data_IF_908348768268
#
_entry.id   IF_908348768268
#
_cell.length_a   1.000
_cell.length_b   1.000
_cell.length_c   1.000
_cell.angle_alpha   90.00
_cell.angle_beta   90.00
_cell.angle_gamma   90.00
#
_symmetry.space_group_name_H-M   'P 1'
#
loop_
_entity.id
_entity.type
_entity.pdbx_description
1 polymer ?
#
# COMPACT_ATOMS: atom_id res chain seq x y z
N UNK A 1 -11.53 -59.56 10.49
CA UNK A 1 -10.31 -58.40 9.57
C UNK A 1 -11.54 -57.28 9.61
N UNK A 2 -10.67 -56.48 10.11
CA UNK A 2 -11.63 -55.11 9.48
C UNK A 2 -10.95 -54.53 8.40
N UNK A 3 -12.08 -54.33 7.14
CA UNK A 3 -11.86 -53.31 6.17
C UNK A 3 -11.13 -52.12 6.53
N UNK A 4 -10.00 -51.76 6.66
CA UNK A 4 -9.40 -50.72 6.57
C UNK A 4 -10.08 -49.74 5.77
N UNK A 5 -11.51 -48.76 5.75
CA UNK A 5 -11.85 -48.24 4.63
C UNK A 5 -10.02 -46.91 4.58
N UNK A 6 -10.04 -46.33 3.85
CA UNK A 6 -9.46 -45.63 3.53
C UNK A 6 -9.37 -44.24 3.59
N UNK A 7 -8.77 -43.74 4.14
CA UNK A 7 -9.61 -42.32 4.97
C UNK A 7 -9.28 -41.57 3.79
N UNK A 8 -10.26 -40.42 3.31
CA UNK A 8 -10.31 -39.67 2.13
C UNK A 8 -9.12 -38.78 1.90
N UNK A 9 -8.55 -38.81 1.12
CA UNK A 9 -6.81 -38.16 0.68
C UNK A 9 -7.66 -36.92 0.01
N UNK A 10 -6.96 -35.76 0.59
CA UNK A 10 -6.91 -34.27 -0.20
C UNK A 10 -6.72 -34.60 -1.65
N UNK A 11 -7.46 -33.88 -2.29
CA UNK A 11 -7.68 -33.83 -3.68
C UNK A 11 -6.94 -32.86 -4.57
N UNK A 12 -5.32 -32.53 -4.79
CA UNK A 12 -4.36 -32.06 -5.29
C UNK A 12 -4.97 -31.66 -6.22
N UNK A 13 -5.24 -32.32 -7.31
CA UNK A 13 -5.53 -32.34 -8.61
C UNK A 13 -6.94 -31.34 -8.41
N UNK A 14 -7.73 -31.77 -7.66
CA UNK A 14 -8.82 -30.47 -7.91
C UNK A 14 -8.22 -29.38 -7.25
N UNK A 15 -7.38 -29.12 -6.26
CA UNK A 15 -7.00 -27.75 -5.74
C UNK A 15 -5.88 -27.26 -7.16
N UNK A 16 -5.49 -27.93 -7.98
CA UNK A 16 -4.62 -27.32 -9.09
C UNK A 16 -5.45 -26.64 -10.35
N UNK A 17 -6.10 -27.29 -10.46
CA UNK A 17 -7.76 -26.84 -10.86
C UNK A 17 -8.33 -26.10 -10.91
N UNK A 18 -8.52 -25.70 -9.67
CA UNK A 18 -8.81 -24.30 -8.91
C UNK A 18 -8.33 -23.39 -8.93
N UNK A 19 -7.22 -23.83 -8.59
CA UNK A 19 -6.06 -22.29 -8.36
C UNK A 19 -5.76 -21.51 -9.96
N UNK A 20 -5.20 -22.81 -11.18
CA UNK A 20 -4.56 -22.47 -11.80
C UNK A 20 -5.48 -22.08 -13.52
N UNK A 21 -6.80 -22.39 -12.93
CA UNK A 21 -7.99 -22.48 -14.02
C UNK A 21 -8.88 -21.21 -13.09
N UNK A 22 -9.24 -20.59 -12.28
CA UNK A 22 -9.58 -19.86 -11.47
C UNK A 22 -10.86 -20.82 -11.49
N UNK A 23 -11.25 -21.58 -11.16
CA UNK A 23 -12.63 -22.39 -10.83
C UNK A 23 -13.01 -22.56 -9.18
N UNK A 24 -14.18 -21.35 -9.06
CA UNK A 24 -14.17 -21.10 -7.86
C UNK A 24 -15.12 -22.51 -7.07
N UNK A 25 -15.82 -23.22 -8.00
CA UNK A 25 -16.97 -24.48 -7.52
C UNK A 25 -15.57 -25.64 -7.78
N UNK A 26 -14.76 -25.85 -8.16
CA UNK A 26 -13.62 -26.55 -7.37
C UNK A 26 -13.03 -26.45 -6.25
N UNK A 27 -12.50 -24.86 -6.24
CA UNK A 27 -11.82 -24.60 -4.85
C UNK A 27 -12.20 -24.75 -3.31
N UNK A 28 -13.96 -24.15 -3.91
CA UNK A 28 -15.40 -24.41 -2.79
C UNK A 28 -15.71 -25.89 -2.36
N UNK A 29 -15.23 -26.80 -3.25
CA UNK A 29 -15.74 -27.79 -2.90
C UNK A 29 -14.69 -28.71 -1.78
N UNK A 30 -13.04 -28.34 -1.98
CA UNK A 30 -12.16 -28.44 -1.32
C UNK A 30 -12.50 -28.43 0.44
N UNK A 31 -13.01 -27.11 1.07
CA UNK A 31 -13.47 -26.95 2.59
C UNK A 31 -14.54 -27.42 2.95
N UNK A 32 -14.46 -27.64 4.26
CA UNK A 32 -15.58 -28.22 5.14
C UNK A 32 -16.38 -27.46 5.52
N UNK A 33 -17.69 -27.77 5.50
CA UNK A 33 -18.94 -26.84 5.93
C UNK A 33 -18.68 -25.79 7.03
N UNK A 34 -17.60 -25.61 7.85
CA UNK A 34 -17.40 -24.76 9.25
C UNK A 34 -16.07 -24.64 8.90
N UNK A 35 -15.55 -24.44 7.98
CA UNK A 35 -13.99 -24.06 7.70
C UNK A 35 -13.63 -22.98 8.04
N UNK A 36 -12.26 -22.51 8.57
CA UNK A 36 -11.44 -21.02 8.91
C UNK A 36 -10.59 -20.93 8.06
N UNK A 37 -10.89 -19.80 7.51
CA UNK A 37 -9.76 -19.42 6.79
C UNK A 37 -9.01 -17.52 7.30
N UNK A 38 -7.69 -17.54 7.65
CA UNK A 38 -7.13 -16.48 7.80
C UNK A 38 -6.47 -16.29 6.79
N UNK A 39 -5.98 -14.69 6.34
CA UNK A 39 -5.15 -14.43 5.36
C UNK A 39 -4.66 -13.03 5.97
N UNK A 40 -3.51 -13.22 5.80
CA UNK A 40 -2.54 -11.66 5.73
C UNK A 40 -1.62 -11.34 4.72
N UNK A 41 -1.86 -10.85 4.34
CA UNK A 41 -1.36 -9.73 3.31
C UNK A 41 -1.04 -8.44 3.57
N UNK A 42 0.00 -7.64 2.39
CA UNK A 42 0.10 -6.12 2.85
C UNK A 42 -1.18 -5.08 3.21
N UNK A 43 -2.22 -5.74 3.43
CA UNK A 43 -3.15 -4.84 4.06
C UNK A 43 -4.20 -5.26 5.11
N UNK A 44 -4.22 -6.66 5.45
CA UNK A 44 -4.63 -7.75 6.36
C UNK A 44 -2.60 -7.99 7.17
N UNK A 45 -2.86 -7.07 8.73
CA UNK A 45 -1.42 -7.72 9.01
C UNK A 45 -1.11 -8.79 9.87
N UNK A 46 -0.45 -9.09 10.48
CA UNK A 46 -0.25 -10.41 11.56
C UNK A 46 -1.23 -10.23 12.55
N UNK A 47 -1.29 -8.65 13.20
CA UNK A 47 -1.99 -7.89 14.20
C UNK A 47 -3.57 -8.21 14.35
N UNK A 48 -4.06 -7.87 12.65
CA UNK A 48 -5.76 -7.74 12.31
C UNK A 48 -5.62 -8.45 11.18
N UNK A 49 -5.66 -9.64 10.96
CA UNK A 49 -5.74 -10.73 9.76
C UNK A 49 -7.19 -10.79 9.19
N UNK A 50 -7.60 -10.97 7.81
CA UNK A 50 -8.59 -11.12 7.77
C UNK A 50 -9.03 -12.67 8.00
N UNK A 51 -10.09 -12.85 8.38
CA UNK A 51 -10.72 -14.05 8.99
C UNK A 51 -11.95 -14.04 8.75
N UNK A 52 -12.75 -15.64 7.98
CA UNK A 52 -13.39 -15.92 7.42
C UNK A 52 -14.27 -17.17 7.95
N UNK A 53 -15.29 -17.59 8.40
CA UNK A 53 -15.89 -18.87 8.58
C UNK A 53 -16.91 -19.26 7.31
N UNK A 54 -16.67 -20.58 7.45
CA UNK A 54 -17.70 -21.29 6.10
C UNK A 54 -17.83 -20.72 4.98
N UNK A 55 -18.12 -21.98 4.27
CA UNK A 55 -18.21 -21.93 2.97
C UNK A 55 -18.65 -21.00 2.07
N UNK A 56 -19.46 -20.38 2.65
CA UNK A 56 -20.54 -19.06 2.38
C UNK A 56 -19.19 -18.19 2.11
N UNK A 57 -19.00 -17.46 3.43
CA UNK A 57 -18.09 -16.38 3.03
C UNK A 57 -16.47 -16.89 2.61
N UNK A 58 -15.96 -17.75 2.70
CA UNK A 58 -14.58 -18.50 2.59
C UNK A 58 -15.22 -18.52 0.82
N UNK A 59 -16.26 -18.45 0.67
CA UNK A 59 -16.95 -18.14 -0.87
C UNK A 59 -16.96 -17.23 -1.86
N UNK A 60 -17.09 -16.47 -1.33
CA UNK A 60 -17.13 -14.76 -1.98
C UNK A 60 -15.77 -14.31 -1.96
N UNK A 61 -15.36 -14.58 -0.57
CA UNK A 61 -13.31 -14.09 -1.07
C UNK A 61 -12.69 -15.23 -2.19
N UNK A 62 -12.87 -16.52 -2.17
CA UNK A 62 -12.23 -16.76 -3.84
C UNK A 62 -13.56 -16.48 -4.55
N UNK A 63 -14.25 -15.81 -4.91
CA UNK A 63 -15.14 -15.15 -6.08
C UNK A 63 -13.99 -13.99 -6.47
N UNK A 64 -14.20 -13.32 -5.44
CA UNK A 64 -13.30 -11.56 -5.34
C UNK A 64 -11.74 -12.26 -6.56
N UNK A 65 -10.91 -13.39 -5.66
CA UNK A 65 -9.75 -13.21 -6.12
C UNK A 65 -9.49 -13.77 -7.01
N UNK A 66 -10.49 -14.90 -7.65
CA UNK A 66 -10.57 -15.68 -8.88
C UNK A 66 -11.42 -14.49 -9.93
N UNK A 67 -11.88 -13.86 -9.46
CA UNK A 67 -12.43 -12.70 -10.54
C UNK A 67 -11.41 -11.34 -11.10
N UNK A 68 -10.37 -11.45 -10.51
CA UNK A 68 -9.32 -10.60 -10.37
C UNK A 68 -8.39 -10.60 -11.63
N UNK A 69 -7.73 -10.20 -13.07
CA UNK A 69 -7.52 -10.26 -14.07
C UNK A 69 -5.29 -10.70 -13.35
N UNK A 70 -5.65 -11.88 -12.56
CA UNK A 70 -4.28 -12.34 -12.50
C UNK A 70 -4.10 -13.33 -12.85
N UNK A 71 -2.25 -14.50 -13.68
CA UNK A 71 -2.34 -14.91 -13.67
C UNK A 71 -2.00 -16.00 -12.16
N UNK A 72 -2.52 -17.24 -12.09
CA UNK A 72 -2.23 -18.52 -11.08
C UNK A 72 -1.11 -19.78 -10.85
N UNK A 73 -0.51 -20.01 -10.20
CA UNK A 73 0.27 -21.01 -10.89
C UNK A 73 0.46 -21.55 -9.49
N UNK A 74 -0.01 -22.94 -9.34
CA UNK A 74 0.42 -23.69 -7.89
C UNK A 74 1.85 -24.43 -8.30
N UNK A 75 2.71 -24.20 -7.08
CA UNK A 75 4.06 -24.57 -7.86
C UNK A 75 3.84 -25.60 -6.73
N UNK A 76 4.32 -26.16 -5.38
CA UNK A 76 4.82 -27.39 -4.69
C UNK A 76 3.40 -27.77 -4.01
N UNK A 77 2.99 -29.19 -3.77
CA UNK A 77 1.76 -29.18 -3.44
C UNK A 77 2.88 -30.69 -2.24
N UNK A 78 2.09 -30.47 -0.56
CA UNK A 78 2.47 -31.54 0.53
C UNK A 78 1.17 -31.77 0.99
N UNK A 79 1.35 -32.83 0.86
CA UNK A 79 0.15 -33.78 1.66
C UNK A 79 1.04 -34.44 3.25
N UNK A 80 0.17 -34.28 4.34
CA UNK A 80 0.97 -35.04 5.25
C UNK A 80 0.55 -36.67 5.16
N UNK A 81 1.42 -37.87 5.54
CA UNK A 81 1.37 -39.44 5.48
C UNK A 81 0.05 -39.59 5.83
N UNK A 82 -0.42 -38.78 7.08
CA UNK A 82 -1.58 -39.01 7.59
C UNK A 82 -2.75 -38.12 7.45
N UNK A 83 -2.55 -37.40 5.91
CA UNK A 83 -3.83 -36.85 5.37
C UNK A 83 -4.50 -36.06 6.43
N UNK A 84 -3.65 -35.53 7.39
CA UNK A 84 -4.23 -34.94 8.07
C UNK A 84 -4.09 -33.12 8.08
N UNK A 85 -2.59 -32.64 7.40
CA UNK A 85 -2.62 -31.64 6.77
C UNK A 85 -2.20 -31.44 5.80
N UNK A 86 -2.02 -30.49 4.45
CA UNK A 86 -1.47 -30.30 3.64
C UNK A 86 -1.02 -28.56 3.52
N UNK A 87 0.37 -28.41 2.49
CA UNK A 87 0.69 -27.39 2.68
C UNK A 87 0.80 -26.73 0.70
N UNK A 88 0.87 -25.73 0.57
CA UNK A 88 1.23 -25.34 -0.66
C UNK A 88 1.82 -23.84 -1.05
N UNK A 89 2.18 -23.68 -2.05
CA UNK A 89 3.12 -22.83 -2.11
C UNK A 89 2.43 -22.11 -4.27
N UNK A 90 2.12 -20.83 -3.98
CA UNK A 90 1.54 -20.50 -5.42
C UNK A 90 1.82 -19.32 -5.59
N UNK A 91 2.17 -18.92 -6.70
CA UNK A 91 2.43 -17.64 -7.36
C UNK A 91 1.27 -17.30 -7.99
N UNK A 92 1.11 -15.95 -7.75
CA UNK A 92 0.35 -14.77 -9.04
C UNK A 92 1.31 -13.67 -9.55
N UNK A 93 0.50 -13.35 -10.81
CA UNK A 93 0.82 -12.41 -11.19
C UNK A 93 0.15 -11.68 -11.80
N UNK A 94 0.08 -9.94 -11.40
CA UNK A 94 -0.83 -9.01 -12.08
C UNK A 94 -0.35 -8.32 -13.82
N UNK A 95 -1.46 -8.16 -14.23
CA UNK A 95 -1.32 -7.32 -15.38
C UNK A 95 -0.03 -6.66 -15.40
N UNK A 96 -0.19 -6.20 -15.07
CA UNK A 96 0.93 -4.69 -13.93
C UNK A 96 2.32 -4.86 -14.23
N UNK A 97 2.36 -6.67 -13.73
CA UNK A 97 3.59 -6.89 -13.44
C UNK A 97 4.06 -7.67 -12.35
N UNK A 98 3.24 -7.03 -11.99
CA UNK A 98 3.19 -7.23 -9.86
C UNK A 98 3.16 -8.42 -9.77
N UNK A 99 4.12 -9.30 -8.70
CA UNK A 99 4.13 -10.51 -8.19
C UNK A 99 3.60 -10.65 -7.24
N UNK A 100 3.20 -11.79 -6.69
CA UNK A 100 2.64 -12.21 -5.33
C UNK A 100 2.84 -13.78 -5.06
N UNK A 101 3.90 -13.99 -3.78
CA UNK A 101 4.02 -15.41 -3.73
C UNK A 101 3.20 -15.84 -2.02
N UNK A 102 2.59 -16.68 -2.15
CA UNK A 102 1.54 -17.15 -1.15
C UNK A 102 1.90 -18.19 -0.71
N UNK A 103 2.04 -18.43 0.35
CA UNK A 103 2.16 -19.78 1.21
C UNK A 103 0.41 -20.02 2.00
N UNK A 104 0.26 -21.45 1.67
CA UNK A 104 -0.97 -22.10 2.68
C UNK A 104 -0.81 -23.17 3.30
N UNK A 105 -1.20 -22.91 4.88
CA UNK A 105 -1.11 -24.09 5.54
C UNK A 105 -2.61 -24.78 5.81
N UNK A 106 -2.42 -25.97 5.56
CA UNK A 106 -4.47 -26.14 5.58
C UNK A 106 -3.95 -27.20 7.03
N UNK A 107 -5.09 -27.36 7.40
CA UNK A 107 -5.41 -28.50 8.31
C UNK A 107 -6.86 -29.24 7.80
N UNK A 108 -6.18 -30.44 7.88
CA UNK A 108 -7.62 -31.63 6.78
C UNK A 108 -8.74 -32.66 7.94
N UNK A 109 -9.59 -32.08 7.59
CA UNK A 109 -10.74 -33.60 7.82
C UNK A 109 -11.63 -34.15 7.09
N UNK A 110 -11.35 -35.34 6.64
CA UNK A 110 -12.07 -36.12 5.99
C UNK A 110 -11.81 -35.56 4.57
N UNK A 111 -10.58 -35.67 4.56
CA UNK A 111 -10.16 -34.68 2.83
C UNK A 111 -10.33 -33.25 2.49
N UNK A 112 -10.95 -32.53 3.58
CA UNK A 112 -11.00 -31.49 2.97
C UNK A 112 -10.91 -30.62 4.25
N UNK A 113 -10.64 -28.87 3.64
CA UNK A 113 -10.51 -28.05 4.69
C UNK A 113 -11.15 -27.79 5.23
N UNK A 114 -10.50 -27.61 6.86
CA UNK A 114 -11.41 -27.31 8.02
C UNK A 114 -10.47 -26.02 8.32
N UNK A 115 -8.97 -25.87 8.12
CA UNK A 115 -8.71 -24.55 8.04
C UNK A 115 -7.37 -24.47 7.64
N UNK A 116 -7.50 -23.03 7.02
CA UNK A 116 -6.20 -22.35 5.99
C UNK A 116 -5.77 -21.85 6.71
N UNK A 117 -4.45 -21.29 6.99
CA UNK A 117 -3.53 -20.14 7.22
C UNK A 117 -2.87 -19.65 6.06
N UNK A 118 -2.88 -18.51 4.92
CA UNK A 118 -2.69 -18.14 4.21
C UNK A 118 -1.66 -16.86 4.05
N UNK A 119 -0.67 -16.29 3.76
CA UNK A 119 0.37 -15.57 3.78
C UNK A 119 0.87 -15.06 2.69
N UNK A 120 0.73 -13.83 2.05
CA UNK A 120 1.44 -13.39 0.98
C UNK A 120 2.19 -12.17 1.23
N UNK A 121 3.19 -12.75 0.54
CA UNK A 121 4.48 -11.33 -0.03
C UNK A 121 4.05 -10.95 -1.02
N UNK A 122 3.85 -9.78 -1.23
CA UNK A 122 3.46 -8.58 -2.32
C UNK A 122 5.02 -8.11 -2.51
N UNK A 123 5.25 -8.33 -4.37
CA UNK A 123 6.02 -7.21 -4.48
C UNK A 123 5.80 -5.73 -3.72
N UNK A 124 6.10 -4.93 -3.12
CA UNK A 124 5.86 -3.62 -2.85
C UNK A 124 5.95 -2.88 -3.70
N UNK A 125 4.21 -2.19 -3.80
CA UNK A 125 4.41 -0.90 -4.53
C UNK A 125 5.15 0.21 -4.14
N UNK A 126 6.74 0.06 -4.73
CA UNK A 126 7.61 0.35 -4.59
C UNK A 126 7.43 1.64 -5.08
N UNK A 127 6.90 2.80 -5.07
CA UNK A 127 7.48 4.46 -4.86
C UNK A 127 9.12 4.22 -5.63
N UNK A 128 9.74 3.37 -4.67
CA UNK A 128 10.91 3.19 -4.83
C UNK A 128 11.63 1.89 -5.69
N UNK A 129 11.33 2.10 -6.91
CA UNK A 129 11.68 1.27 -7.65
C UNK A 129 12.69 -0.11 -7.57
N UNK A 130 12.41 -1.15 -7.49
CA UNK A 130 13.78 -2.00 -7.25
C UNK A 130 14.55 -2.13 -7.17
N UNK A 131 15.65 -1.68 -6.02
CA UNK A 131 17.29 -1.04 -6.19
C UNK A 131 17.83 -2.34 -7.18
N UNK A 132 17.64 -2.57 -7.96
CA UNK A 132 18.31 -3.82 -9.35
C UNK A 132 19.00 -2.84 -10.19
N UNK A 133 19.33 -2.11 -9.99
CA UNK A 133 20.47 -0.89 -10.34
C UNK A 133 21.57 -0.60 -9.21
N UNK A 134 22.97 -0.46 -9.26
CA UNK A 134 23.75 0.26 -7.94
C UNK A 134 23.12 1.45 -7.67
N UNK A 135 22.80 1.88 -6.54
CA UNK A 135 22.68 3.06 -6.42
C UNK A 135 24.24 4.27 -6.42
N UNK A 136 23.85 5.28 -7.56
CA UNK A 136 24.64 5.93 -7.77
C UNK A 136 24.76 7.17 -6.61
N UNK A 137 25.84 7.21 -6.27
CA UNK A 137 25.78 8.83 -5.47
C UNK A 137 25.06 10.20 -6.46
N UNK A 138 24.08 10.72 -5.87
CA UNK A 138 23.86 11.98 -6.74
C UNK A 138 23.97 12.80 -5.44
N UNK A 139 24.46 14.04 -6.25
CA UNK A 139 24.30 15.67 -5.69
C UNK A 139 23.92 16.57 -6.48
N UNK A 140 23.42 16.89 -5.69
CA UNK A 140 22.45 18.11 -6.47
C UNK A 140 22.29 19.89 -5.45
N UNK A 141 21.77 21.03 -5.79
CA UNK A 141 21.87 21.92 -5.22
C UNK A 141 20.45 22.92 -5.59
N UNK A 142 20.04 23.25 -4.41
CA UNK A 142 18.78 24.33 -4.81
C UNK A 142 18.78 25.84 -5.28
N UNK A 143 20.52 25.91 -5.26
CA UNK A 143 21.09 26.71 -6.35
C UNK A 143 20.75 27.11 -7.69
N UNK A 144 20.55 25.50 -8.12
CA UNK A 144 20.18 25.65 -9.61
C UNK A 144 18.92 24.44 -9.96
N UNK A 145 17.71 24.45 -9.01
CA UNK A 145 16.70 23.52 -9.35
C UNK A 145 16.23 23.31 -10.64
N UNK A 146 16.09 22.34 -10.54
CA UNK A 146 15.53 21.35 -11.89
C UNK A 146 13.73 21.92 -12.16
N UNK A 147 13.15 22.60 -11.80
CA UNK A 147 12.00 23.56 -11.59
C UNK A 147 12.06 24.45 -10.74
N UNK A 148 10.91 25.63 -11.28
CA UNK A 148 10.60 26.51 -9.98
C UNK A 148 9.13 26.66 -10.23
N UNK A 149 8.21 26.29 -9.17
CA UNK A 149 6.91 27.01 -9.45
C UNK A 149 7.00 28.27 -8.51
N UNK A 150 6.21 29.26 -9.00
CA UNK A 150 5.99 30.35 -8.77
C UNK A 150 4.42 30.96 -8.03
N UNK A 151 3.93 30.74 -7.07
CA UNK A 151 2.39 31.60 -6.87
C UNK A 151 2.18 32.73 -5.86
N UNK A 152 1.21 33.49 -5.73
CA UNK A 152 1.15 34.42 -4.43
C UNK A 152 1.95 34.42 -3.83
N UNK A 153 2.96 34.90 -2.74
CA UNK A 153 3.36 35.13 -1.73
C UNK A 153 4.27 34.04 -1.25
N UNK A 154 4.82 33.24 -2.68
CA UNK A 154 5.36 31.92 -2.61
C UNK A 154 6.34 31.06 -4.12
N UNK A 155 6.92 30.47 -3.54
CA UNK A 155 7.53 29.94 -4.43
C UNK A 155 7.62 28.35 -4.24
N UNK A 156 7.98 27.50 -4.75
CA UNK A 156 8.69 26.05 -4.02
C UNK A 156 9.69 25.48 -5.37
N UNK A 157 11.15 25.39 -5.15
CA UNK A 157 12.27 25.05 -5.97
C UNK A 157 12.33 23.56 -5.95
N UNK A 158 12.28 22.82 -7.09
CA UNK A 158 12.02 21.20 -7.12
C UNK A 158 13.48 20.61 -7.57
N UNK A 159 13.70 19.64 -6.74
CA UNK A 159 14.39 18.38 -7.88
C UNK A 159 14.07 16.85 -7.29
N UNK A 160 14.61 16.72 -8.66
CA UNK A 160 14.35 15.52 -8.59
C UNK A 160 15.60 14.40 -8.16
N UNK A 161 15.67 13.46 -7.19
CA UNK A 161 16.68 12.90 -6.99
C UNK A 161 16.51 11.46 -6.21
N UNK A 162 17.29 10.43 -6.49
CA UNK A 162 17.16 9.10 -5.61
C UNK A 162 15.91 8.26 -6.06
N UNK A 163 14.99 8.90 -7.13
CA UNK A 163 13.48 8.28 -7.41
C UNK A 163 12.53 8.96 -6.46
N UNK A 164 12.96 9.95 -6.20
CA UNK A 164 12.26 10.77 -5.83
C UNK A 164 12.20 12.32 -5.87
N UNK A 165 10.84 13.05 -5.19
CA UNK A 165 11.44 14.47 -5.32
C UNK A 165 11.67 15.19 -4.08
N UNK A 166 12.04 16.36 -3.84
CA UNK A 166 12.60 17.34 -2.85
C UNK A 166 12.36 18.57 -2.90
N UNK A 167 11.12 19.43 -2.52
CA UNK A 167 11.12 20.51 -2.77
C UNK A 167 11.50 21.75 -1.45
N UNK A 168 11.67 22.64 -2.04
CA UNK A 168 12.34 23.89 -1.02
C UNK A 168 11.42 24.70 -1.08
N UNK A 169 10.32 25.02 -0.18
CA UNK A 169 9.35 26.32 -0.28
C UNK A 169 9.40 27.47 0.77
N UNK A 170 9.80 28.49 0.16
CA UNK A 170 9.77 29.99 0.47
C UNK A 170 8.40 30.96 0.72
N UNK A 171 7.72 30.77 1.75
CA UNK A 171 6.32 31.53 1.78
C UNK A 171 6.49 32.94 2.61
N UNK A 172 5.93 33.74 2.03
CA UNK A 172 6.14 35.21 2.35
C UNK A 172 5.18 35.56 3.63
N UNK A 173 5.46 36.70 4.04
CA UNK A 173 4.51 37.25 5.42
C UNK A 173 3.17 37.48 4.20
N UNK A 174 2.12 36.97 4.96
CA UNK A 174 0.57 37.08 4.41
C UNK A 174 0.40 36.18 3.76
N UNK A 175 1.52 35.15 3.19
CA UNK A 175 0.81 33.68 2.68
C UNK A 175 -0.01 33.05 3.67
N UNK A 176 -1.14 32.21 2.40
CA UNK A 176 -1.57 31.21 3.21
C UNK A 176 -2.55 30.55 2.17
N UNK A 177 -2.51 29.08 2.35
CA UNK A 177 -2.92 28.46 1.35
C UNK A 177 -4.01 28.91 0.32
N UNK A 178 -5.30 28.57 1.34
CA UNK A 178 -6.92 28.85 1.04
C UNK A 178 -6.87 29.93 0.02
N UNK A 179 -5.85 31.07 0.23
CA UNK A 179 -6.25 32.51 -0.60
C UNK A 179 -4.85 32.30 -1.94
N UNK A 180 -3.85 32.09 -1.30
CA UNK A 180 -2.41 32.30 -2.86
C UNK A 180 -2.69 30.47 -3.37
N UNK A 181 -3.20 29.47 -3.36
CA UNK A 181 -3.03 28.14 -3.85
C UNK A 181 -3.93 27.40 -3.84
N UNK A 182 -5.08 27.64 -3.31
CA UNK A 182 -6.54 27.07 -3.21
C UNK A 182 -7.11 27.73 -4.60
N UNK A 183 -7.05 28.60 -5.42
CA UNK A 183 -7.18 28.62 -7.04
C UNK A 183 -6.44 28.07 -7.65
N UNK A 184 -5.36 27.76 -8.08
CA UNK A 184 -4.22 27.03 -8.62
C UNK A 184 -4.80 25.32 -8.48
N UNK A 185 -4.96 25.00 -7.17
CA UNK A 185 -5.12 23.42 -6.66
C UNK A 185 -6.69 23.19 -7.05
N UNK A 186 -7.78 24.00 -7.25
CA UNK A 186 -9.49 23.25 -7.63
C UNK A 186 -10.15 23.04 -6.21
N UNK A 187 -9.01 22.64 -5.29
CA UNK A 187 -9.82 22.19 -3.91
C UNK A 187 -9.85 22.81 -2.96
N UNK A 188 -11.03 22.33 -1.68
CA UNK A 188 -10.80 23.01 -0.63
C UNK A 188 -10.24 23.34 0.01
N UNK A 189 -9.54 21.65 0.50
CA UNK A 189 -8.35 22.04 1.43
C UNK A 189 -7.25 21.81 0.99
N UNK A 190 -5.90 21.69 1.40
CA UNK A 190 -4.75 21.35 0.41
C UNK A 190 -4.73 19.76 0.75
N UNK A 191 -4.91 18.95 -0.35
CA UNK A 191 -4.87 17.64 -0.53
C UNK A 191 -3.37 17.00 -0.52
N UNK A 192 -2.34 17.89 -0.59
CA UNK A 192 -0.98 17.30 -0.65
C UNK A 192 -0.62 17.16 0.99
N UNK A 193 0.28 15.71 0.85
CA UNK A 193 0.22 15.09 2.24
C UNK A 193 2.12 15.73 2.41
N UNK A 194 2.59 16.61 3.48
CA UNK A 194 3.60 16.95 3.37
C UNK A 194 4.58 16.41 4.73
N UNK A 195 5.51 15.82 4.16
CA UNK A 195 6.41 15.72 5.26
C UNK A 195 7.98 17.18 5.22
N UNK A 196 8.22 17.75 6.44
CA UNK A 196 8.76 19.18 6.03
C UNK A 196 9.80 19.30 7.56
N UNK A 197 10.92 19.53 6.72
CA UNK A 197 11.86 20.38 8.09
C UNK A 197 11.94 21.71 7.59
N UNK A 198 11.33 22.89 8.74
CA UNK A 198 11.30 23.58 8.86
C UNK A 198 12.68 24.82 9.03
N UNK A 199 13.49 25.69 7.81
CA UNK A 199 14.37 26.15 8.43
C UNK A 199 14.50 27.69 8.87
N UNK A 200 13.15 28.00 9.18
CA UNK A 200 12.76 29.45 9.31
C UNK A 200 11.37 29.29 9.16
N UNK A 201 11.05 31.14 9.95
CA UNK A 201 9.59 31.40 10.21
C UNK A 201 8.48 30.53 10.80
N UNK A 202 7.58 30.70 10.93
CA UNK A 202 6.62 30.19 11.99
C UNK A 202 5.23 29.95 10.80
N UNK A 203 4.72 28.63 10.73
CA UNK A 203 3.85 27.95 9.64
C UNK A 203 2.72 27.68 10.66
N UNK A 204 1.40 28.35 10.88
CA UNK A 204 0.25 27.68 11.19
C UNK A 204 -0.38 26.67 10.41
N UNK A 205 -0.64 25.89 11.30
CA UNK A 205 -1.24 24.70 10.47
C UNK A 205 -3.15 24.11 10.89
N UNK A 206 -4.06 24.09 10.10
CA UNK A 206 -5.56 24.21 10.43
C UNK A 206 -5.70 23.04 9.65
N UNK A 207 -5.93 21.84 10.64
CA UNK A 207 -6.65 20.40 9.75
C UNK A 207 -8.59 20.39 9.62
N UNK A 208 -9.06 19.86 8.59
CA UNK A 208 -10.01 20.15 8.59
C UNK A 208 -10.93 19.50 9.34
N UNK A 209 -10.18 18.65 10.37
CA UNK A 209 -11.06 17.78 11.96
C UNK A 209 -11.16 18.80 13.07
N UNK A 210 -10.20 20.08 12.62
CA UNK A 210 -10.29 21.26 13.22
C UNK A 210 -8.73 21.14 14.94
N UNK A 211 -8.05 19.98 14.42
CA UNK A 211 -6.75 19.98 14.86
C UNK A 211 -5.67 21.27 14.33
N UNK A 212 -5.14 22.16 15.13
CA UNK A 212 -4.21 22.69 14.80
C UNK A 212 -3.12 23.08 15.76
N UNK A 213 -1.53 23.33 14.89
CA UNK A 213 -0.26 23.57 15.61
C UNK A 213 0.36 24.39 14.79
N UNK A 214 1.59 25.11 15.44
CA UNK A 214 2.39 25.89 14.79
C UNK A 214 3.57 24.97 14.25
N UNK A 215 4.42 24.90 13.61
CA UNK A 215 5.68 24.39 12.83
C UNK A 215 6.55 25.52 12.86
N UNK A 216 7.63 25.61 13.73
CA UNK A 216 8.94 26.47 13.66
C UNK A 216 10.14 26.33 13.31
N UNK A 217 11.04 27.01 13.12
CA UNK A 217 12.15 26.89 12.59
C UNK A 217 13.08 25.61 13.88
N UNK A 218 13.07 24.74 12.90
CA UNK A 218 14.02 23.13 13.41
C UNK A 218 13.05 22.23 14.12
N UNK A 219 12.14 22.59 13.51
CA UNK A 219 10.80 21.10 13.49
C UNK A 219 10.33 20.56 12.47
N UNK A 220 10.48 19.77 12.35
CA UNK A 220 9.62 18.35 11.12
C UNK A 220 8.16 18.20 11.89
N UNK A 221 7.51 18.51 10.57
CA UNK A 221 6.02 18.25 10.87
C UNK A 221 5.79 16.94 9.22
N UNK A 222 4.39 16.38 10.12
CA UNK A 222 3.83 15.45 9.06
C UNK A 222 2.57 16.11 8.88
N UNK A 223 1.70 16.63 8.04
CA UNK A 223 1.20 17.33 7.45
C UNK A 223 0.41 16.48 6.60
N UNK A 224 -0.71 15.95 7.16
CA UNK A 224 -1.79 15.00 6.14
C UNK A 224 -2.65 16.19 5.49
N UNK A 225 -3.44 15.42 3.80
CA UNK A 225 -4.22 15.92 3.30
C UNK A 225 -5.70 16.41 4.15
N UNK A 226 -6.09 17.71 3.85
CA UNK A 226 -7.33 18.24 4.01
C UNK A 226 -6.71 19.16 5.39
N UNK A 227 -5.54 19.73 4.48
CA UNK A 227 -5.41 21.24 6.04
C UNK A 227 -5.30 22.70 4.76
N UNK A 228 -5.52 23.63 5.71
CA UNK A 228 -5.20 24.92 5.36
C UNK A 228 -3.93 25.55 6.35
N UNK A 229 -2.85 26.47 5.79
CA UNK A 229 -1.57 26.70 6.30
C UNK A 229 -1.75 28.39 5.88
N UNK A 230 -1.07 28.78 7.13
CA UNK A 230 -0.23 30.11 6.96
C UNK A 230 0.83 30.54 7.95
N UNK A 231 1.63 31.51 6.72
CA UNK A 231 2.63 32.39 7.39
C UNK A 231 2.13 33.27 8.89
N UNK A 232 2.59 33.06 10.19
CA UNK A 232 2.67 33.72 11.21
C UNK A 232 3.96 34.90 11.17
N UNK A 233 3.42 36.03 11.26
CA UNK A 233 4.07 37.35 11.55
C UNK A 233 5.19 37.92 10.34
N UNK A 234 6.34 38.26 10.58
CA UNK A 234 6.94 38.80 9.50
C UNK A 234 8.37 37.94 8.41
N UNK A 235 8.00 36.60 9.32
CA UNK A 235 9.46 36.40 8.86
C UNK A 235 9.09 35.42 8.18
N UNK A 236 9.70 35.13 6.92
CA UNK A 236 9.38 34.08 5.46
C UNK A 236 9.13 32.65 6.11
N UNK A 237 8.66 31.79 5.64
CA UNK A 237 8.29 30.69 6.00
C UNK A 237 9.26 29.39 5.05
N UNK A 238 10.63 28.95 5.26
CA UNK A 238 11.55 28.29 4.68
C UNK A 238 11.10 27.20 4.93
N UNK A 239 11.18 25.85 4.24
CA UNK A 239 11.04 24.66 4.54
C UNK A 239 11.66 23.63 3.62
N UNK A 240 11.98 22.43 3.81
CA UNK A 240 12.07 21.05 2.89
C UNK A 240 11.06 19.96 3.06
N UNK A 241 10.73 20.14 1.78
CA UNK A 241 9.63 18.65 2.07
C UNK A 241 10.23 17.66 0.91
N UNK A 242 9.79 16.37 1.49
CA UNK A 242 10.24 14.87 0.86
C UNK A 242 8.78 14.89 -0.03
N UNK A 243 7.87 15.14 0.02
CA UNK A 243 6.47 14.38 0.03
C UNK A 243 5.84 14.97 -0.99
N UNK A 244 5.16 16.28 -0.68
CA UNK A 244 3.67 17.24 -1.12
C UNK A 244 4.55 17.88 -2.27
N UNK A 245 5.70 18.09 -2.42
CA UNK A 245 6.54 18.91 -3.88
C UNK A 245 5.88 17.92 -4.83
N UNK A 246 5.79 16.55 -4.67
CA UNK A 246 5.57 16.04 -6.28
C UNK A 246 4.48 17.14 -6.96
N UNK A 247 3.59 17.15 -6.52
CA UNK A 247 2.21 18.08 -7.54
C UNK A 247 1.90 19.15 -6.96
N UNK A 248 2.94 19.75 -6.08
CA UNK A 248 2.00 21.12 -5.81
C UNK A 248 2.72 22.35 -6.55
N UNK A 249 1.05 23.14 -6.25
CA UNK A 249 0.52 24.14 -7.31
C UNK A 249 1.59 23.95 -8.74
N UNK A 250 1.51 22.92 -9.05
CA UNK A 250 1.51 22.63 -10.70
C UNK A 250 0.72 23.35 -11.59
N UNK A 251 1.16 23.85 -13.17
CA UNK A 251 -0.02 24.44 -14.02
C UNK A 251 -0.50 23.20 -14.66
N UNK A 252 -1.95 23.59 -14.39
CA UNK A 252 -2.61 22.41 -15.24
C UNK A 252 -2.84 23.44 -16.59
N UNK A 253 -2.15 22.73 -17.85
CA UNK A 253 -2.55 22.43 -19.30
C UNK A 253 -4.44 22.67 -19.71
#
# INVERSE_FOLDING_TARGET
MSTMESTPIFDTDALRRGIEGRDVSALRGLYADDAHMTVVDQRDQPSHPHEMTGTTAIGEFLDDVCSRDMEHRLEQVVVSADGSHAAYLEQCRYPDGTRVTSTSMLDLRDGRIAAQTSVQAWDEATAAQPMTQPMQSEHMDFAVPDEIRTFPHGRAEILTMGGGVVGRFTLEPGWRWSQDVKPLAGTEWCEAAHFGYHLSGTLHVRMADGTEFDAQAGDVAMVAPGHDAWVVGDEPVTLVDWQGAVHYAEKQD
#
